data_IF_204235574265
#
_entry.id   IF_204235574265
#
_cell.length_a   1.000
_cell.length_b   1.000
_cell.length_c   1.000
_cell.angle_alpha   90.00
_cell.angle_beta   90.00
_cell.angle_gamma   90.00
#
_symmetry.space_group_name_H-M   'P 1'
#
loop_
_entity.id
_entity.type
_entity.pdbx_description
1 polymer ?
#
# COMPACT_ATOMS: atom_id res chain seq x y z
N UNK A 1 -6.88 -3.94 20.13
CA UNK A 1 -7.67 -4.58 19.30
C UNK A 1 -6.64 -5.63 18.42
N UNK A 2 -7.29 -6.82 18.10
CA UNK A 2 -6.30 -7.49 17.40
C UNK A 2 -6.64 -7.27 15.64
N UNK A 3 -5.54 -7.60 14.87
CA UNK A 3 -5.92 -6.87 13.79
C UNK A 3 -6.84 -7.60 12.99
N UNK A 4 -7.54 -8.83 13.36
CA UNK A 4 -8.76 -9.27 12.82
C UNK A 4 -9.51 -8.62 12.81
N UNK A 5 -10.11 -7.93 13.58
CA UNK A 5 -11.11 -6.91 13.98
C UNK A 5 -11.13 -5.88 13.08
N UNK A 6 -10.38 -5.25 12.68
CA UNK A 6 -10.65 -4.44 11.89
C UNK A 6 -11.39 -4.80 10.42
N UNK A 7 -12.52 -4.33 10.54
CA UNK A 7 -13.20 -3.69 9.49
C UNK A 7 -13.27 -2.53 8.57
N UNK A 8 -12.39 -2.67 7.28
CA UNK A 8 -11.81 -1.83 6.74
C UNK A 8 -13.38 -0.77 5.75
N UNK A 9 -14.23 -1.82 5.71
CA UNK A 9 -15.51 -0.95 5.15
C UNK A 9 -17.26 -1.30 5.99
N UNK A 10 -17.48 -0.52 6.03
CA UNK A 10 -19.24 -1.25 7.21
C UNK A 10 -20.46 -2.69 6.11
N UNK A 11 -19.48 -2.56 5.03
CA UNK A 11 -20.45 -3.91 3.86
C UNK A 11 -19.70 -5.29 4.33
N UNK A 12 -18.16 -4.96 4.83
CA UNK A 12 -17.03 -5.89 4.51
C UNK A 12 -16.64 -6.35 3.26
N UNK A 13 -17.38 -5.63 2.09
CA UNK A 13 -16.71 -5.80 0.81
C UNK A 13 -15.32 -4.80 0.74
N UNK A 14 -14.17 -5.63 0.70
CA UNK A 14 -12.92 -4.40 0.25
C UNK A 14 -13.08 -3.73 -1.06
N UNK A 15 -12.60 -2.75 -1.23
CA UNK A 15 -12.14 -1.60 -2.12
C UNK A 15 -11.52 -2.19 -3.49
N UNK A 16 -12.26 -2.00 -4.87
CA UNK A 16 -11.57 -2.65 -5.94
C UNK A 16 -9.77 -1.92 -5.60
N UNK A 17 -9.26 -1.16 -5.21
CA UNK A 17 -8.07 -0.54 -5.40
C UNK A 17 -7.62 0.31 -4.19
N UNK A 18 -6.82 -0.28 -3.31
CA UNK A 18 -5.95 -0.41 -2.15
C UNK A 18 -4.60 0.91 -2.17
N UNK A 19 -4.77 1.71 -1.98
CA UNK A 19 -2.75 2.40 -1.63
C UNK A 19 -2.78 1.87 0.18
N UNK A 20 -1.35 1.00 0.01
CA UNK A 20 -1.02 1.30 1.14
C UNK A 20 0.63 2.00 1.42
N UNK A 21 1.16 2.93 2.27
CA UNK A 21 1.89 3.69 1.72
C UNK A 21 2.91 3.27 3.29
N UNK A 22 3.84 2.97 3.27
CA UNK A 22 4.68 3.05 4.18
C UNK A 22 5.85 4.15 4.43
N UNK A 23 6.06 4.92 5.62
CA UNK A 23 7.32 5.49 5.50
C UNK A 23 8.59 4.74 5.42
N UNK A 24 10.08 5.24 5.08
CA UNK A 24 10.89 4.11 4.83
C UNK A 24 11.65 3.44 6.00
N UNK A 25 11.13 4.16 7.17
CA UNK A 25 11.22 3.46 8.23
C UNK A 25 10.59 2.75 9.02
N UNK A 26 9.62 2.31 8.31
CA UNK A 26 8.32 1.57 8.98
C UNK A 26 8.41 0.27 7.60
N UNK A 27 8.51 -0.93 8.40
CA UNK A 27 8.13 -2.46 7.62
C UNK A 27 6.88 -2.47 7.55
N UNK A 28 6.17 -2.41 6.01
CA UNK A 28 5.20 -2.36 5.48
C UNK A 28 4.79 -4.02 5.43
N UNK A 29 5.71 -4.81 5.44
CA UNK A 29 5.60 -6.50 5.28
C UNK A 29 4.54 -7.02 6.10
N UNK A 30 4.38 -6.46 7.25
CA UNK A 30 3.50 -7.73 8.39
C UNK A 30 1.94 -7.03 7.99
N UNK A 31 1.61 -6.09 7.55
CA UNK A 31 0.64 -5.50 7.29
C UNK A 31 0.04 -6.42 5.44
N UNK A 32 1.16 -6.18 4.35
CA UNK A 32 1.23 -6.68 3.45
C UNK A 32 1.18 -8.45 3.73
N UNK A 33 1.47 -9.10 4.65
CA UNK A 33 1.12 -10.42 5.32
C UNK A 33 -0.03 -10.72 5.70
N UNK A 34 -0.36 -10.19 6.23
CA UNK A 34 -2.14 -9.82 6.55
C UNK A 34 -3.03 -9.64 5.69
N UNK A 35 -2.74 -8.66 4.74
CA UNK A 35 -3.94 -8.19 4.02
C UNK A 35 -4.11 -9.89 2.77
N UNK A 36 -2.87 -10.44 2.77
CA UNK A 36 -2.40 -11.51 1.62
C UNK A 36 -3.44 -12.61 2.41
N UNK A 37 -2.86 -12.83 3.58
CA UNK A 37 -3.35 -14.30 4.51
C UNK A 37 -4.93 -13.92 4.46
N UNK A 38 -5.52 -13.11 4.45
CA UNK A 38 -6.70 -12.71 5.28
C UNK A 38 -7.61 -12.76 3.88
N UNK A 39 -7.07 -12.44 2.60
CA UNK A 39 -8.02 -12.52 1.45
C UNK A 39 -7.39 -13.30 0.27
N UNK A 40 -6.80 -14.22 0.55
CA UNK A 40 -5.65 -15.62 -0.01
C UNK A 40 -4.93 -14.32 -1.39
N UNK A 41 -4.62 -13.18 -0.97
CA UNK A 41 -4.21 -12.72 -1.80
C UNK A 41 -3.00 -13.09 -2.60
N UNK A 42 -2.55 -13.12 -3.97
CA UNK A 42 -1.21 -12.98 -4.93
C UNK A 42 -0.14 -11.97 -3.86
N UNK A 43 0.82 -11.86 -3.61
CA UNK A 43 1.71 -10.97 -3.59
C UNK A 43 3.07 -10.81 -4.98
N UNK A 44 2.57 -9.81 -6.31
CA UNK A 44 3.57 -9.89 -7.12
C UNK A 44 4.32 -8.08 -6.71
N UNK A 45 5.57 -8.95 -6.96
CA UNK A 45 7.00 -8.47 -7.17
C UNK A 45 6.98 -7.20 -8.37
N UNK A 46 6.88 -5.84 -8.81
CA UNK A 46 6.28 -5.24 -9.82
C UNK A 46 7.68 -5.81 -10.75
N UNK A 47 8.83 -6.15 -10.45
CA UNK A 47 9.70 -6.51 -11.80
C UNK A 47 9.35 -7.80 -12.66
N UNK A 48 8.00 -8.06 -12.16
CA UNK A 48 7.29 -8.98 -13.00
C UNK A 48 6.55 -8.23 -14.18
N UNK A 49 5.88 -7.10 -13.92
CA UNK A 49 5.28 -6.29 -14.73
C UNK A 49 6.14 -6.01 -16.30
N UNK A 50 7.75 -5.44 -16.09
CA UNK A 50 8.43 -5.19 -16.91
C UNK A 50 8.76 -6.38 -18.14
N UNK A 51 8.15 -7.76 -17.98
CA UNK A 51 8.10 -8.80 -18.31
C UNK A 51 6.98 -9.18 -19.24
N UNK A 52 5.85 -9.50 -18.43
CA UNK A 52 4.72 -9.78 -18.85
C UNK A 52 3.67 -9.26 -17.75
N UNK A 53 2.14 -8.68 -18.02
CA UNK A 53 0.97 -8.57 -16.99
C UNK A 53 1.05 -9.90 -16.32
N UNK A 54 0.72 -10.11 -15.01
CA UNK A 54 0.84 -11.45 -14.80
C UNK A 54 -0.61 -11.61 -14.68
N UNK A 55 -0.96 -12.82 -15.10
CA UNK A 55 -2.21 -13.73 -14.82
C UNK A 55 -2.50 -13.80 -13.48
N UNK A 56 -2.66 -13.18 -12.66
CA UNK A 56 -3.18 -13.65 -11.46
C UNK A 56 -3.31 -14.98 -11.58
N UNK A 57 -2.95 -16.36 -10.45
CA UNK A 57 -3.89 -17.34 -10.27
C UNK A 57 -4.98 -17.42 -9.60
N UNK A 58 -5.29 -16.20 -8.65
CA UNK A 58 -6.34 -15.92 -8.20
C UNK A 58 -6.83 -14.39 -8.38
N UNK A 59 -7.67 -13.88 -8.99
CA UNK A 59 -8.48 -13.00 -9.71
C UNK A 59 -8.92 -12.22 -8.54
N UNK A 60 -9.24 -12.69 -7.29
CA UNK A 60 -9.90 -11.75 -6.25
C UNK A 60 -9.10 -10.61 -5.56
N UNK A 61 -7.79 -11.02 -5.35
CA UNK A 61 -7.18 -10.17 -4.47
C UNK A 61 -5.53 -10.10 -4.77
N UNK A 62 -4.55 -8.83 -5.59
CA UNK A 62 -3.24 -8.99 -5.99
C UNK A 62 -2.69 -7.77 -5.00
N UNK A 63 -1.73 -7.79 -4.27
CA UNK A 63 -0.57 -6.88 -3.89
C UNK A 63 0.43 -6.47 -4.68
N UNK A 64 0.71 -5.63 -5.18
CA UNK A 64 1.94 -4.82 -6.35
C UNK A 64 2.77 -4.26 -4.90
N UNK A 65 4.06 -5.27 -4.55
CA UNK A 65 5.53 -4.33 -3.78
C UNK A 65 5.91 -3.83 -4.75
N UNK A 66 7.15 -3.09 -4.45
CA UNK A 66 8.63 -2.64 -4.55
C UNK A 66 8.49 -1.77 -6.00
N UNK A 67 7.34 -1.40 -6.36
CA UNK A 67 7.27 -0.17 -7.51
C UNK A 67 8.59 1.03 -7.61
N UNK A 68 8.87 1.26 -6.38
CA UNK A 68 9.82 2.61 -6.37
C UNK A 68 11.14 2.12 -7.34
N UNK A 69 11.84 1.03 -6.85
CA UNK A 69 13.30 0.79 -7.09
C UNK A 69 13.31 0.62 -8.96
N UNK A 70 12.34 -0.39 -9.35
CA UNK A 70 12.34 0.05 -10.90
C UNK A 70 12.01 1.05 -11.57
N UNK A 71 11.12 2.06 -11.08
CA UNK A 71 10.93 3.71 -11.33
C UNK A 71 12.36 4.62 -11.22
N UNK A 72 12.79 4.06 -10.26
CA UNK A 72 14.05 5.22 -10.21
C UNK A 72 15.00 4.79 -10.59
N UNK A 73 15.56 3.38 -10.64
CA UNK A 73 16.30 3.10 -11.43
C UNK A 73 16.09 3.02 -12.96
N UNK A 74 15.25 3.35 -13.16
CA UNK A 74 14.77 3.78 -14.46
C UNK A 74 14.45 2.60 -15.75
N UNK A 75 14.21 1.26 -15.01
CA UNK A 75 14.21 0.08 -15.09
C UNK A 75 12.61 -0.09 -15.96
N UNK A 76 11.70 0.37 -15.57
CA UNK A 76 9.98 0.91 -16.06
C UNK A 76 10.12 2.01 -16.26
N UNK A 77 9.07 2.46 -17.52
CA UNK A 77 8.51 3.84 -17.64
C UNK A 77 7.63 3.77 -16.96
N UNK A 78 7.10 5.48 -16.57
CA UNK A 78 6.42 5.54 -16.24
C UNK A 78 4.47 5.02 -16.33
N UNK A 79 4.77 5.36 -17.81
CA UNK A 79 3.70 5.03 -19.01
C UNK A 79 3.67 3.10 -18.55
N UNK A 80 4.69 2.34 -18.95
CA UNK A 80 4.58 1.24 -18.76
C UNK A 80 4.00 0.35 -17.55
N UNK A 81 4.29 1.32 -16.20
CA UNK A 81 3.96 1.02 -15.00
C UNK A 81 2.12 1.49 -14.77
N UNK A 82 1.94 2.39 -15.12
CA UNK A 82 0.21 2.73 -14.70
C UNK A 82 -0.29 1.76 -16.20
N UNK A 83 0.16 1.79 -17.04
CA UNK A 83 -0.78 0.96 -18.19
C UNK A 83 -0.66 -0.44 -17.37
N UNK A 84 0.47 -1.30 -16.91
CA UNK A 84 0.17 -2.60 -16.31
C UNK A 84 -0.63 -2.49 -15.41
N UNK A 85 -0.55 -1.47 -14.34
CA UNK A 85 -1.14 -1.04 -12.99
C UNK A 85 -2.92 -1.47 -13.51
N UNK A 86 -3.38 -0.60 -14.76
CA UNK A 86 -4.90 -0.35 -15.37
C UNK A 86 -5.34 -1.97 -15.51
N UNK A 87 -4.25 -2.63 -16.89
CA UNK A 87 -4.49 -4.09 -16.90
C UNK A 87 -4.73 -4.76 -15.85
N UNK A 88 -3.94 -4.97 -14.71
CA UNK A 88 -4.09 -5.76 -13.53
C UNK A 88 -5.58 -5.21 -12.87
N UNK A 89 -6.00 -4.16 -12.72
CA UNK A 89 -7.25 -3.23 -12.15
C UNK A 89 -8.38 -3.95 -12.81
N UNK A 90 -8.38 -4.29 -14.45
CA UNK A 90 -9.31 -4.86 -15.19
C UNK A 90 -9.39 -6.69 -15.24
N UNK A 91 -8.62 -6.96 -15.11
CA UNK A 91 -8.47 -8.60 -14.69
C UNK A 91 -8.91 -8.96 -13.29
N UNK A 92 -8.19 -8.17 -12.09
CA UNK A 92 -8.63 -8.28 -10.74
C UNK A 92 -9.70 -7.55 -10.26
N UNK A 93 -10.34 -8.57 -9.19
CA UNK A 93 -11.69 -8.01 -8.64
C UNK A 93 -10.81 -6.60 -7.49
N UNK A 94 -10.13 -7.50 -6.91
CA UNK A 94 -9.41 -5.98 -5.88
C UNK A 94 -7.34 -5.90 -6.11
N UNK A 95 -7.22 -4.50 -6.21
CA UNK A 95 -5.82 -4.11 -6.68
C UNK A 95 -5.10 -3.42 -5.36
N UNK A 96 -3.99 -3.92 -4.67
CA UNK A 96 -3.55 -3.61 -3.41
C UNK A 96 -2.45 -2.87 -4.20
N UNK A 97 -1.99 -1.74 -3.49
CA UNK A 97 -0.51 -0.73 -4.31
C UNK A 97 0.58 -0.79 -3.05
N UNK A 98 1.66 -1.74 -2.81
CA UNK A 98 2.27 -1.39 -1.65
C UNK A 98 3.33 0.19 -2.17
N UNK A 99 3.27 0.93 -1.56
CA UNK A 99 4.58 2.16 -1.67
C UNK A 99 5.32 2.66 -1.07
N UNK A 100 6.15 2.75 -0.65
CA UNK A 100 7.19 3.22 0.33
C UNK A 100 7.99 5.15 -0.38
N UNK A 101 7.49 5.91 0.71
CA UNK A 101 7.35 7.45 1.08
C UNK A 101 8.49 7.48 1.31
N UNK A 102 9.25 8.24 1.15
CA UNK A 102 10.62 9.29 1.74
C UNK A 102 11.28 10.56 1.24
N UNK A 103 11.31 11.40 2.20
CA UNK A 103 11.78 12.50 1.40
C UNK A 103 12.83 12.38 0.06
N UNK A 104 13.70 11.27 0.34
CA UNK A 104 14.50 11.20 -0.42
C UNK A 104 14.36 10.36 -1.89
N UNK A 105 12.87 9.74 -2.09
CA UNK A 105 12.28 8.97 -3.16
C UNK A 105 11.77 9.89 -3.90
N UNK A 106 10.81 11.21 -2.87
CA UNK A 106 9.78 11.92 -3.83
C UNK A 106 10.46 13.05 -4.10
N UNK A 107 11.73 13.51 -3.90
CA UNK A 107 12.70 14.45 -4.31
C UNK A 107 12.19 15.25 -5.94
N UNK A 108 11.84 16.10 -5.64
CA UNK A 108 11.26 16.82 -7.73
C UNK A 108 12.42 17.69 -7.91
N UNK A 109 13.46 17.64 -7.13
CA UNK A 109 14.67 17.79 -7.95
C UNK A 109 15.42 16.97 -8.79
N UNK A 110 15.24 15.88 -8.67
CA UNK A 110 15.36 15.01 -9.04
C UNK A 110 14.64 14.62 -10.81
N UNK A 111 14.98 13.88 -11.74
CA UNK A 111 14.28 13.53 -12.95
C UNK A 111 13.64 12.33 -12.11
N UNK A 112 14.01 11.24 -11.33
CA UNK A 112 13.56 9.86 -10.96
C UNK A 112 12.66 10.31 -9.84
N UNK A 113 12.90 11.06 -9.05
CA UNK A 113 12.04 11.62 -8.00
C UNK A 113 10.81 12.22 -8.53
N UNK A 114 11.21 13.43 -9.34
CA UNK A 114 9.69 13.68 -9.60
C UNK A 114 8.72 12.86 -10.76
N UNK A 115 9.30 12.04 -11.53
CA UNK A 115 8.88 10.66 -12.01
C UNK A 115 8.04 9.87 -11.09
N UNK A 116 8.94 9.27 -9.70
CA UNK A 116 8.20 8.67 -8.98
C UNK A 116 7.12 9.76 -8.38
N UNK A 117 7.06 10.94 -7.65
CA UNK A 117 6.44 11.34 -7.48
C UNK A 117 4.71 11.75 -8.12
N UNK A 118 4.77 11.71 -9.12
CA UNK A 118 3.73 11.44 -10.46
C UNK A 118 3.26 10.79 -10.28
N UNK A 119 3.77 8.84 -10.44
CA UNK A 119 3.38 8.00 -9.91
C UNK A 119 2.65 7.75 -8.67
N UNK A 120 3.25 8.12 -7.53
CA UNK A 120 2.25 7.96 -6.32
C UNK A 120 1.32 9.01 -6.24
N UNK A 121 1.15 10.22 -7.04
CA UNK A 121 0.09 10.97 -7.12
C UNK A 121 -1.05 10.71 -7.91
N UNK A 122 -0.74 9.91 -8.71
CA UNK A 122 -1.67 9.37 -10.05
C UNK A 122 -2.09 8.11 -9.40
N UNK A 123 -1.60 6.84 -8.44
CA UNK A 123 -2.28 5.91 -7.66
C UNK A 123 -3.20 6.51 -6.88
N UNK A 124 -2.88 8.28 -6.15
CA UNK A 124 -3.26 8.14 -5.14
C UNK A 124 -4.76 8.82 -5.17
N UNK A 125 -4.98 9.58 -6.48
CA UNK A 125 -5.83 10.07 -6.87
C UNK A 125 -7.18 9.13 -7.61
N UNK A 126 -6.69 7.84 -7.95
CA UNK A 126 -7.22 6.82 -8.22
C UNK A 126 -7.50 5.54 -7.07
N UNK A 127 -7.36 5.74 -5.92
CA UNK A 127 -7.45 5.38 -5.10
C UNK A 127 -8.78 5.13 -4.15
N UNK A 128 -9.69 4.21 -3.80
CA UNK A 128 -10.56 3.62 -2.73
C UNK A 128 -10.61 3.87 -1.49
N UNK A 129 -9.66 3.14 -1.35
CA UNK A 129 -8.74 3.23 0.62
C UNK A 129 -7.42 3.50 0.71
N UNK A 130 -6.90 4.15 1.23
CA UNK A 130 -5.53 4.83 1.58
C UNK A 130 -5.35 4.20 2.99
N UNK A 131 -4.28 2.97 3.78
CA UNK A 131 -3.84 2.96 4.12
C UNK A 131 -2.38 3.57 4.45
N UNK A 132 -1.94 3.98 5.58
CA UNK A 132 -0.66 4.96 5.64
C UNK A 132 0.19 4.26 6.96
N UNK A 133 1.39 3.84 6.69
CA UNK A 133 2.10 3.59 7.81
C UNK A 133 3.12 4.79 8.26
N UNK A 134 2.93 5.53 9.51
CA UNK A 134 3.46 6.26 9.67
C UNK A 134 4.14 6.43 11.13
N UNK A 135 5.31 6.51 11.06
CA UNK A 135 6.32 6.90 12.37
C UNK A 135 5.22 7.61 13.51
N UNK A 136 5.95 7.68 14.41
CA UNK A 136 5.70 8.66 15.90
C UNK A 136 6.00 10.16 15.47
N UNK A 137 5.11 11.26 15.28
CA UNK A 137 5.59 12.44 15.38
C UNK A 137 6.42 12.74 16.05
N UNK A 138 6.71 12.28 17.08
CA UNK A 138 7.96 12.21 18.65
C UNK A 138 9.03 11.45 18.28
N UNK A 139 9.61 10.28 17.01
CA UNK A 139 9.81 9.77 17.04
C UNK A 139 9.50 8.21 17.45
N UNK A 140 10.69 7.92 18.22
CA UNK A 140 10.60 6.00 18.58
C UNK A 140 9.84 5.98 19.67
N UNK A 141 9.11 5.10 20.35
CA UNK A 141 8.53 5.21 21.80
C UNK A 141 9.18 3.34 21.61
N UNK A 142 9.29 3.09 23.41
CA UNK A 142 9.34 1.56 23.79
C UNK A 142 8.65 0.53 23.57
N UNK A 143 7.46 1.07 23.81
CA UNK A 143 5.71 0.21 23.53
C UNK A 143 5.05 0.56 22.10
N UNK A 144 5.47 1.45 21.26
CA UNK A 144 4.88 1.91 20.18
C UNK A 144 5.71 2.17 18.66
N UNK A 145 5.35 1.50 17.43
CA UNK A 145 6.37 1.06 16.36
C UNK A 145 5.86 2.49 15.73
N UNK A 146 4.77 2.59 15.65
CA UNK A 146 4.19 3.97 14.58
C UNK A 146 2.75 4.03 14.88
N UNK A 147 1.95 4.70 13.77
CA UNK A 147 0.61 4.68 13.49
C UNK A 147 0.43 4.46 11.86
N UNK A 148 -0.87 3.82 11.94
CA UNK A 148 -1.79 2.79 10.78
C UNK A 148 -2.91 3.77 10.69
N UNK A 149 -3.09 4.58 9.68
CA UNK A 149 -3.60 6.14 9.31
C UNK A 149 -4.61 4.84 8.21
N UNK A 150 -6.28 4.88 8.26
CA UNK A 150 -6.99 4.38 7.55
C UNK A 150 -8.01 5.45 6.84
N UNK A 151 -7.82 5.62 5.54
CA UNK A 151 -8.58 7.23 5.41
C UNK A 151 -8.99 6.78 4.08
N UNK A 152 -9.88 7.51 3.59
CA UNK A 152 -11.40 7.57 2.58
C UNK A 152 -10.19 7.52 1.29
N UNK A 153 -10.39 7.06 0.56
CA UNK A 153 -10.17 7.22 -1.41
C UNK A 153 -10.59 8.27 -2.39
N UNK A 154 -10.21 9.11 -2.96
CA UNK A 154 -10.65 9.61 -3.39
C UNK A 154 -12.02 8.99 -4.78
N UNK A 155 -11.93 8.34 -4.86
CA UNK A 155 -12.61 7.59 -6.05
C UNK A 155 -13.44 6.34 -5.22
N UNK A 156 -13.47 6.89 -3.50
CA UNK A 156 -14.56 5.92 -3.08
C UNK A 156 -15.88 5.97 -2.75
N UNK A 157 -16.69 5.56 -2.94
CA UNK A 157 -18.42 5.88 -3.18
C UNK A 157 -19.23 5.26 -1.85
N UNK A 158 -18.42 4.77 -1.11
CA UNK A 158 -18.51 3.93 0.19
C UNK A 158 -18.15 4.90 1.39
N UNK A 159 -18.73 4.91 2.41
CA UNK A 159 -18.81 4.69 3.68
C UNK A 159 -17.61 4.84 4.81
N UNK A 160 -16.15 4.91 4.49
CA UNK A 160 -15.18 4.19 5.04
C UNK A 160 -15.21 4.92 6.63
N UNK A 161 -15.32 3.85 7.41
CA UNK A 161 -15.05 4.47 8.96
C UNK A 161 -13.01 5.05 8.80
N UNK A 162 -12.81 5.99 8.59
CA UNK A 162 -11.59 7.04 8.43
C UNK A 162 -11.39 6.92 10.37
N UNK A 163 -9.79 5.80 10.31
CA UNK A 163 -9.34 5.33 11.87
C UNK A 163 -8.12 5.94 11.96
N UNK A 164 -7.76 6.34 12.93
CA UNK A 164 -6.23 6.47 13.68
C UNK A 164 -5.84 5.24 14.30
N UNK A 165 -4.72 4.62 14.29
CA UNK A 165 -4.34 3.12 14.92
C UNK A 165 -3.00 3.77 15.29
N UNK A 166 -2.37 3.26 16.95
CA UNK A 166 -1.16 3.26 17.34
C UNK A 166 -0.73 1.70 17.06
N UNK A 167 0.08 1.47 16.46
CA UNK A 167 0.75 0.02 16.55
C UNK A 167 2.30 -0.15 16.78
N UNK A 168 1.93 -1.56 17.77
CA UNK A 168 3.55 -2.19 18.42
C UNK A 168 3.73 -3.23 17.13
N UNK A 169 4.70 -3.38 16.79
CA UNK A 169 5.95 -4.69 16.29
C UNK A 169 6.44 -5.24 17.09
N UNK A 170 6.35 -6.36 18.37
CA UNK A 170 7.29 -6.63 18.86
C UNK A 170 8.32 -7.88 17.92
N UNK A 171 9.67 -8.02 18.56
CA UNK A 171 10.40 -9.14 18.02
C UNK A 171 10.25 -10.42 17.66
N UNK A 172 9.20 -10.87 17.66
CA UNK A 172 8.83 -12.12 17.26
C UNK A 172 7.70 -11.81 16.08
N UNK A 173 7.49 -9.94 15.42
CA UNK A 173 6.91 -10.28 14.61
C UNK A 173 4.94 -9.82 14.90
N UNK A 174 4.78 -10.16 16.12
CA UNK A 174 3.32 -10.10 16.24
C UNK A 174 3.41 -8.84 16.34
N UNK A 175 2.52 -8.32 15.84
CA UNK A 175 1.47 -6.99 15.94
C UNK A 175 0.35 -6.43 16.41
N UNK A 176 0.45 -5.70 17.63
CA UNK A 176 -0.62 -5.24 18.55
C UNK A 176 -1.31 -3.98 18.23
N UNK A 177 -2.35 -3.35 17.98
CA UNK A 177 -3.32 -2.67 17.57
C UNK A 177 -3.89 -1.88 18.95
N UNK A 178 -3.69 -0.24 19.02
CA UNK A 178 -4.28 0.38 20.06
C UNK A 178 -5.34 1.67 19.13
N UNK A 179 -6.77 1.88 19.77
CA UNK A 179 -7.12 3.14 19.42
C UNK A 179 -6.12 4.54 19.45
N UNK A 180 -6.11 5.27 19.21
CA UNK A 180 -5.92 6.47 19.78
C UNK A 180 -6.69 7.55 20.37
#
# INVERSE_FOLDING_TARGET
MRIDEIQFTKSGTLEKFIILTAAATNNPQWLVNYLAAKNEAEIIPLSVLSTSIPSPKNNNFVILTGLELPILAESISLRTALSGIESLRKKCANVCICLTISEALVNEETSNGATYNTLVKSLFYEAQLILQLQPLPTGRAKDVTGRLVIAKGPKNQQQILAKDLSYFVNRKGVVDLFTV
#
